data_IF_230527170092
#
_entry.id   IF_230527170092
#
_cell.length_a   1.000
_cell.length_b   1.000
_cell.length_c   1.000
_cell.angle_alpha   90.00
_cell.angle_beta   90.00
_cell.angle_gamma   90.00
#
_symmetry.space_group_name_H-M   'P 1'
#
loop_
_entity.id
_entity.type
_entity.pdbx_description
1 polymer ?
#
# COMPACT_ATOMS: atom_id res chain seq x y z
N UNK A 1 17.14 9.52 -20.76
CA UNK A 1 16.96 9.36 -18.93
C UNK A 1 16.18 8.51 -18.92
N UNK A 2 16.85 7.72 -17.46
CA UNK A 2 16.28 6.27 -17.23
C UNK A 2 15.16 6.84 -16.24
N UNK A 3 14.10 6.49 -16.29
CA UNK A 3 12.62 7.21 -15.61
C UNK A 3 12.89 6.33 -14.14
N UNK A 4 12.72 7.34 -13.28
CA UNK A 4 12.75 6.97 -11.65
C UNK A 4 11.93 5.97 -11.49
N UNK A 5 12.53 4.84 -11.19
CA UNK A 5 11.36 3.71 -10.37
C UNK A 5 10.24 3.97 -9.61
N UNK A 6 9.18 3.70 -9.74
CA UNK A 6 8.23 3.89 -9.37
C UNK A 6 7.25 3.00 -7.93
N UNK A 7 7.51 3.47 -7.16
CA UNK A 7 6.55 2.89 -5.88
C UNK A 7 5.45 3.55 -5.19
N UNK A 8 4.31 2.78 -5.01
CA UNK A 8 3.32 3.12 -3.73
C UNK A 8 3.46 2.04 -2.90
N UNK A 9 3.08 3.43 -2.26
CA UNK A 9 3.26 3.09 -0.47
C UNK A 9 1.45 3.21 -0.31
N UNK A 10 0.78 1.91 0.56
CA UNK A 10 -0.47 1.54 0.73
C UNK A 10 -0.79 1.33 2.29
N UNK A 11 -1.30 1.96 3.21
CA UNK A 11 -2.04 2.60 4.22
C UNK A 11 -2.69 1.29 4.07
N UNK A 12 -2.28 -0.35 4.65
CA UNK A 12 -3.47 -0.81 4.52
C UNK A 12 -4.42 -1.14 5.69
N UNK A 13 -4.57 -0.61 6.42
CA UNK A 13 -5.61 -0.39 7.47
C UNK A 13 -6.64 0.57 6.95
N UNK A 14 -6.02 2.14 6.11
CA UNK A 14 -6.93 2.90 5.64
C UNK A 14 -7.85 2.25 4.30
N UNK A 15 -7.16 1.02 3.71
CA UNK A 15 -7.70 0.65 2.41
C UNK A 15 -8.78 -0.51 2.86
N UNK A 16 -8.27 -1.16 4.17
CA UNK A 16 -9.22 -2.33 4.23
C UNK A 16 -10.47 -1.86 5.01
N UNK A 17 -10.44 -0.75 5.69
CA UNK A 17 -11.69 -0.13 5.69
C UNK A 17 -12.39 0.70 4.89
N UNK A 18 -11.95 1.08 4.10
CA UNK A 18 -12.57 1.63 2.86
C UNK A 18 -13.14 0.89 2.04
N UNK A 19 -12.69 0.04 1.52
CA UNK A 19 -13.20 -0.71 0.79
C UNK A 19 -14.16 -1.87 1.54
N UNK A 20 -16.00 -1.90 0.97
CA UNK A 20 -16.88 -3.05 1.86
C UNK A 20 -16.52 -4.07 1.74
N UNK A 21 -15.65 -5.02 0.93
CA UNK A 21 -15.62 -6.20 0.83
C UNK A 21 -14.11 -6.60 1.72
N UNK A 22 -13.53 -5.85 1.92
CA UNK A 22 -12.30 -5.82 2.71
C UNK A 22 -12.56 -5.46 4.04
N UNK A 23 -13.39 -4.75 4.25
CA UNK A 23 -13.77 -4.54 5.41
C UNK A 23 -15.06 -5.56 5.97
N UNK A 24 -15.70 -6.02 5.46
CA UNK A 24 -16.47 -7.48 5.74
C UNK A 24 -15.75 -8.30 6.19
N UNK A 25 -14.10 -8.98 5.83
CA UNK A 25 -13.55 -9.73 5.68
C UNK A 25 -12.49 -9.34 7.04
N UNK A 26 -12.46 -8.01 7.30
CA UNK A 26 -11.96 -7.60 8.47
C UNK A 26 -12.53 -8.06 9.70
N UNK A 27 -14.03 -8.04 9.82
CA UNK A 27 -14.61 -8.13 10.99
C UNK A 27 -14.99 -9.84 11.35
N UNK A 28 -14.66 -10.90 10.05
CA UNK A 28 -14.23 -12.22 10.56
C UNK A 28 -13.71 -12.62 10.62
N UNK A 29 -12.35 -12.07 10.29
CA UNK A 29 -10.49 -12.21 11.18
C UNK A 29 -9.60 -11.33 9.93
N UNK A 30 -9.23 -10.23 10.85
CA UNK A 30 -8.32 -9.30 9.84
C UNK A 30 -7.15 -10.01 9.32
N UNK A 31 -6.84 -11.49 9.09
CA UNK A 31 -5.53 -11.87 8.38
C UNK A 31 -6.64 -12.06 6.89
N UNK A 32 -7.74 -12.64 7.13
CA UNK A 32 -8.22 -12.64 5.53
C UNK A 32 -8.70 -10.98 4.83
N UNK A 33 -8.76 -10.32 5.37
CA UNK A 33 -8.67 -9.08 4.91
C UNK A 33 -7.11 -8.63 4.32
N UNK A 34 -6.05 -9.19 5.51
CA UNK A 34 -5.13 -8.16 4.83
C UNK A 34 -4.49 -9.35 3.41
N UNK A 35 -4.83 -10.84 3.41
CA UNK A 35 -4.45 -11.52 2.40
C UNK A 35 -5.06 -11.25 1.20
N UNK A 36 -6.54 -10.94 1.51
CA UNK A 36 -7.24 -10.20 0.02
C UNK A 36 -6.13 -9.61 -0.84
N UNK A 37 -6.38 -8.10 0.57
CA UNK A 37 -5.32 -6.92 -0.27
C UNK A 37 -3.86 -7.39 -0.66
N UNK A 38 -3.45 -8.29 -0.05
CA UNK A 38 -1.72 -8.00 -0.83
C UNK A 38 -2.02 -8.95 -1.95
N UNK A 39 -3.19 -9.91 -2.22
CA UNK A 39 -3.36 -10.73 -2.93
C UNK A 39 -3.56 -9.58 -4.71
N UNK A 40 -4.52 -8.50 -4.36
CA UNK A 40 -4.99 -7.84 -5.20
C UNK A 40 -4.02 -6.57 -5.25
N UNK A 41 -2.77 -6.39 -4.81
CA UNK A 41 -1.63 -5.52 -4.80
C UNK A 41 -0.61 -6.62 -5.33
N UNK A 42 -0.50 -7.65 -5.33
CA UNK A 42 0.09 -8.12 -5.85
C UNK A 42 0.03 -8.34 -7.63
N UNK A 43 -1.16 -8.36 -7.85
CA UNK A 43 -1.68 -8.36 -9.02
C UNK A 43 -2.01 -7.10 -10.06
N UNK A 44 -1.91 -5.75 -9.12
CA UNK A 44 -1.60 -4.68 -9.47
C UNK A 44 -0.17 -4.37 -9.93
N UNK A 45 0.44 -5.19 -9.27
CA UNK A 45 2.23 -4.74 -9.15
C UNK A 45 2.40 -5.08 -10.71
N UNK A 46 1.95 -6.54 -10.56
CA UNK A 46 2.31 -7.56 -11.95
C UNK A 46 2.20 -6.98 -12.91
N UNK A 47 0.60 -6.34 -13.00
CA UNK A 47 0.68 -5.61 -14.61
C UNK A 47 0.88 -4.35 -14.77
N UNK A 48 1.18 -3.54 -13.70
CA UNK A 48 1.46 -2.08 -14.40
C UNK A 48 3.17 -2.04 -13.81
N UNK A 49 3.83 -3.10 -13.31
CA UNK A 49 5.71 -2.93 -13.43
C UNK A 49 6.14 -1.90 -11.59
N UNK A 50 4.61 -1.31 -11.35
CA UNK A 50 5.12 -0.30 -10.04
C UNK A 50 5.40 -1.29 -8.87
N UNK A 51 6.56 -0.68 -8.14
CA UNK A 51 6.80 -1.49 -6.81
C UNK A 51 5.48 -1.18 -5.61
N UNK A 52 5.20 -2.30 -5.32
CA UNK A 52 4.41 -1.64 -4.20
C UNK A 52 5.09 -2.25 -2.47
N UNK A 53 4.70 -1.63 -1.71
CA UNK A 53 4.89 -1.84 -0.49
C UNK A 53 3.52 -1.69 0.38
N UNK A 54 3.03 -2.27 1.01
CA UNK A 54 2.20 -2.52 2.14
C UNK A 54 2.54 -2.62 3.72
N UNK A 55 1.80 -1.17 4.14
CA UNK A 55 1.85 -1.20 5.55
C UNK A 55 1.13 -1.31 6.64
N UNK A 56 0.97 -2.72 7.40
CA UNK A 56 0.20 -3.31 8.57
C UNK A 56 0.30 -2.70 9.87
N UNK A 57 -0.30 -2.53 10.70
CA UNK A 57 -0.52 -2.66 12.34
C UNK A 57 -0.37 -3.90 12.90
N UNK A 58 1.40 -3.52 13.75
CA UNK A 58 1.77 -4.93 13.81
C UNK A 58 0.79 -5.88 15.27
N UNK A 59 -0.24 -5.90 15.01
CA UNK A 59 -1.10 -6.73 16.12
C UNK A 59 -1.28 -7.97 15.12
N UNK A 60 -0.43 -9.04 14.92
CA UNK A 60 -0.98 -10.00 14.79
C UNK A 60 0.41 -11.13 14.35
N UNK A 61 0.28 -12.34 13.75
CA UNK A 61 0.82 -12.92 13.66
C UNK A 61 1.55 -13.12 11.93
N UNK A 62 2.74 -13.13 11.72
CA UNK A 62 3.75 -12.97 10.85
C UNK A 62 3.47 -13.57 9.62
N UNK A 63 2.89 -13.14 9.10
CA UNK A 63 2.21 -13.81 7.77
C UNK A 63 3.95 -13.82 7.00
N UNK A 64 4.35 -14.56 6.54
CA UNK A 64 5.59 -14.51 5.99
C UNK A 64 5.90 -13.49 5.04
N UNK A 65 6.58 -12.91 5.30
CA UNK A 65 6.58 -11.93 4.63
C UNK A 65 7.67 -12.52 2.97
N UNK A 66 7.07 -11.85 2.03
CA UNK A 66 7.97 -13.00 1.05
C UNK A 66 9.60 -12.57 0.73
N UNK A 67 10.23 -13.51 1.15
CA UNK A 67 11.75 -13.34 0.70
C UNK A 67 12.12 -12.40 -0.17
N UNK A 68 11.33 -12.76 -1.63
CA UNK A 68 11.44 -12.14 -2.77
C UNK A 68 11.38 -10.84 -3.04
N UNK A 69 12.80 -10.32 -3.71
CA UNK A 69 12.40 -8.25 -3.32
C UNK A 69 11.68 -8.18 -4.77
N UNK A 70 11.36 -9.06 -5.87
CA UNK A 70 10.17 -8.58 -6.61
C UNK A 70 8.76 -9.04 -6.28
N UNK A 71 8.44 -9.57 -5.32
CA UNK A 71 7.24 -9.54 -4.53
C UNK A 71 6.51 -8.36 -3.71
N UNK A 72 5.59 -7.69 -3.65
CA UNK A 72 5.03 -7.11 -2.93
C UNK A 72 5.96 -7.12 -1.54
N UNK A 73 6.13 -5.82 -0.84
CA UNK A 73 7.00 -6.00 0.79
C UNK A 73 5.83 -5.60 1.59
N UNK A 74 5.96 -6.49 2.32
CA UNK A 74 4.95 -6.19 3.78
C UNK A 74 5.68 -5.56 4.75
N UNK A 75 5.25 -4.69 5.39
CA UNK A 75 5.47 -3.92 6.82
C UNK A 75 4.77 -4.23 7.85
N UNK A 76 5.22 -4.37 8.93
CA UNK A 76 4.42 -4.47 10.17
C UNK A 76 5.01 -3.19 10.86
N UNK A 77 4.33 -3.02 11.52
CA UNK A 77 4.53 -1.44 12.88
C UNK A 77 4.52 -2.43 13.81
N UNK A 78 5.94 -2.09 14.60
CA UNK A 78 7.03 -2.29 15.57
C UNK A 78 5.58 -2.15 17.21
N UNK A 79 5.74 -2.48 18.15
CA UNK A 79 5.31 -2.40 19.09
C UNK A 79 5.53 -0.86 19.96
N UNK A 80 4.62 0.58 19.82
CA UNK A 80 5.17 1.75 20.36
C UNK A 80 5.16 2.46 18.88
N UNK A 81 5.45 1.91 17.77
CA UNK A 81 4.73 2.33 15.99
C UNK A 81 3.62 2.30 15.67
N UNK A 82 3.63 3.45 14.89
CA UNK A 82 2.08 3.18 13.91
C UNK A 82 2.29 3.20 12.43
N UNK A 83 1.33 2.21 11.95
CA UNK A 83 1.28 1.94 10.62
C UNK A 83 2.29 3.65 10.23
N UNK A 84 1.46 4.62 10.19
CA UNK A 84 1.13 6.11 9.43
C UNK A 84 3.12 6.67 10.10
N UNK A 85 3.49 6.31 11.12
CA UNK A 85 4.84 6.54 10.90
C UNK A 85 5.66 5.88 10.39
N UNK A 86 5.85 4.87 9.50
CA UNK A 86 6.39 3.75 8.70
C UNK A 86 6.31 4.51 7.36
N UNK A 87 5.07 4.65 7.05
CA UNK A 87 4.52 5.44 5.44
C UNK A 87 5.34 6.63 5.57
N UNK A 88 5.31 7.57 6.72
CA UNK A 88 6.13 8.81 6.78
C UNK A 88 7.61 9.13 6.94
N UNK A 89 7.71 7.90 7.33
CA UNK A 89 9.63 7.69 6.87
C UNK A 89 9.72 7.09 5.50
N UNK A 90 8.84 6.05 5.11
CA UNK A 90 9.21 5.83 3.97
C UNK A 90 9.61 6.86 2.82
N UNK A 91 8.40 7.40 3.23
CA UNK A 91 8.24 8.91 2.07
C UNK A 91 9.16 10.03 2.13
N UNK A 92 9.14 10.37 3.76
CA UNK A 92 10.30 10.80 4.00
C UNK A 92 12.49 10.18 3.41
N UNK A 93 12.21 8.99 3.16
CA UNK A 93 13.27 8.18 3.34
C UNK A 93 13.58 8.43 1.53
N UNK A 94 12.73 8.45 0.88
CA UNK A 94 12.69 7.60 -0.51
C UNK A 94 11.97 8.83 -1.46
N UNK A 95 11.01 9.69 -0.81
CA UNK A 95 10.62 10.82 -2.16
C UNK A 95 11.45 11.64 -3.03
N UNK A 96 12.67 11.46 -2.60
CA UNK A 96 13.75 12.60 -3.42
C UNK A 96 14.06 11.58 -4.66
N UNK A 97 14.05 10.04 -4.45
CA UNK A 97 15.21 9.06 -5.09
C UNK A 97 13.78 8.24 -6.07
N UNK A 98 12.83 8.65 -5.95
CA UNK A 98 11.98 7.41 -6.41
C UNK A 98 10.43 8.23 -6.83
N UNK A 99 9.54 8.04 -7.75
CA UNK A 99 8.11 8.61 -7.97
C UNK A 99 7.72 7.42 -7.02
N UNK A 100 6.84 8.34 -5.98
CA UNK A 100 6.45 7.62 -4.78
C UNK A 100 4.53 8.17 -4.97
N UNK A 101 3.55 7.06 -5.05
CA UNK A 101 2.16 7.62 -4.40
C UNK A 101 1.91 6.59 -3.44
N UNK A 102 1.26 7.55 -2.67
CA UNK A 102 0.97 6.68 -1.09
C UNK A 102 -0.57 6.94 -1.18
N UNK A 103 -1.16 5.64 -1.11
CA UNK A 103 -2.53 5.39 -0.61
C UNK A 103 -2.80 5.38 0.86
N UNK A 104 -3.88 6.41 0.86
CA UNK A 104 -4.01 6.58 2.84
C UNK A 104 -4.99 7.28 2.79
N UNK A 105 -5.92 6.86 3.69
CA UNK A 105 -6.98 7.97 3.93
C UNK A 105 -6.52 8.93 5.21
N UNK A 106 -5.50 9.01 6.09
CA UNK A 106 -4.99 10.12 7.22
C UNK A 106 -4.53 10.74 6.51
N UNK A 107 -5.09 12.26 6.98
CA UNK A 107 -5.03 14.07 6.04
C UNK A 107 -3.31 13.77 6.49
N UNK A 108 -2.61 13.82 7.91
CA UNK A 108 -2.04 14.13 8.29
C UNK A 108 -0.71 13.19 7.19
N UNK A 109 -0.93 12.46 7.45
CA UNK A 109 0.35 11.04 6.25
C UNK A 109 0.11 11.60 5.00
N UNK A 110 -1.20 12.36 4.33
CA UNK A 110 -0.97 12.83 3.21
C UNK A 110 -0.21 14.14 3.34
N UNK A 111 -0.14 14.92 3.90
CA UNK A 111 0.35 16.37 4.06
C UNK A 111 1.87 15.97 4.59
N UNK A 112 2.37 15.00 5.16
CA UNK A 112 4.01 14.30 5.07
C UNK A 112 4.34 13.91 3.93
N UNK A 113 3.84 13.44 2.91
CA UNK A 113 4.03 12.51 1.87
C UNK A 113 4.15 13.53 0.75
N UNK A 114 3.04 14.39 0.79
CA UNK A 114 3.19 15.66 -0.47
C UNK A 114 4.08 16.63 -0.01
N UNK A 115 4.58 16.94 1.12
CA UNK A 115 5.91 17.18 1.75
C UNK A 115 7.30 16.69 1.11
N UNK A 116 7.09 15.58 1.34
CA UNK A 116 8.56 14.46 0.53
C UNK A 116 8.34 14.97 -1.04
N UNK A 117 7.28 15.20 -1.39
CA UNK A 117 7.10 14.82 -2.91
C UNK A 117 6.59 13.74 -3.55
N UNK A 118 6.27 13.13 -2.73
CA UNK A 118 4.78 11.59 -3.09
C UNK A 118 3.41 12.53 -3.62
N UNK A 119 3.04 11.89 -4.51
CA UNK A 119 1.39 11.93 -4.72
C UNK A 119 0.82 11.18 -3.73
N UNK A 120 0.07 11.66 -3.61
CA UNK A 120 -1.06 11.23 -2.43
C UNK A 120 -2.56 10.86 -2.98
N UNK A 121 -2.95 9.52 -2.86
CA UNK A 121 -4.40 8.93 -3.31
C UNK A 121 -4.82 8.58 -2.24
N UNK A 122 -6.57 8.42 -2.08
CA UNK A 122 -7.47 8.39 -1.49
C UNK A 122 -7.57 6.76 -1.65
N UNK A 123 -7.85 5.80 -0.70
CA UNK A 123 -8.33 4.45 -0.72
C UNK A 123 -9.33 4.04 -2.17
N UNK A 124 -10.37 4.85 -2.29
CA UNK A 124 -11.28 4.92 -3.64
C UNK A 124 -10.99 5.23 -4.50
N UNK A 125 -9.35 6.16 -4.87
CA UNK A 125 -9.11 6.59 -5.58
C UNK A 125 -8.13 5.08 -6.03
N UNK A 126 -7.43 4.84 -5.20
CA UNK A 126 -6.73 3.46 -6.09
C UNK A 126 -7.64 2.39 -6.16
N UNK A 127 -8.80 1.78 -5.87
CA UNK A 127 -9.90 1.40 -6.02
C UNK A 127 -10.08 1.37 -7.48
N UNK A 128 -10.25 2.52 -7.90
CA UNK A 128 -10.53 2.94 -9.23
C UNK A 128 -9.35 2.50 -10.31
N UNK A 129 -8.01 2.78 -9.79
CA UNK A 129 -7.09 2.77 -10.37
C UNK A 129 -6.57 1.00 -10.43
N UNK A 130 -6.95 0.04 -10.25
CA UNK A 130 -6.98 -1.27 -10.24
C UNK A 130 -8.02 -1.84 -10.89
N UNK A 131 -9.11 -0.91 -10.53
CA UNK A 131 -10.37 -1.70 -11.67
C UNK A 131 -9.80 -1.58 -13.35
N UNK A 132 -9.27 -0.58 -13.44
CA UNK A 132 -9.25 0.30 -14.91
C UNK A 132 -7.85 -0.57 -15.27
N UNK A 133 -7.11 -0.99 -14.48
CA UNK A 133 -6.01 -1.89 -14.96
C UNK A 133 -6.49 -3.13 -15.13
N UNK A 134 -7.21 -3.46 -14.35
CA UNK A 134 -7.61 -4.85 -14.60
C UNK A 134 -8.75 -4.95 -15.73
N UNK A 135 -9.68 -4.14 -16.22
CA UNK A 135 -10.27 -4.27 -17.24
C UNK A 135 -9.23 -3.90 -18.29
N UNK A 136 -8.32 -3.28 -18.52
CA UNK A 136 -7.23 -3.46 -19.58
C UNK A 136 -7.04 -4.51 -20.12
N UNK A 137 -6.49 -5.49 -18.68
CA UNK A 137 -5.36 -6.62 -18.40
C UNK A 137 -6.50 -7.88 -19.38
N UNK A 138 -7.26 -7.87 -19.20
CA UNK A 138 -8.57 -8.71 -19.95
C UNK A 138 -8.98 -8.50 -20.97
N UNK A 139 -7.96 -7.54 -21.86
CA UNK A 139 -8.40 -7.45 -23.17
C UNK A 139 -7.77 -8.37 -24.20
#
# INVERSE_FOLDING_TARGET
MPERARYLIVDGHSVIFAWPELRKLQERRSSLAREALIKRLRDYQDWTGMRVVVVFDGKGAHIGASSDPHDVQIFYSRKGQTADAIVERLASKYGHRFELMVATSDYLEQQTASACGAECISPEMLRGLMQQVRACARR
#
